data_IF_764140910059
#
_entry.id   IF_764140910059
#
_cell.length_a   1.000
_cell.length_b   1.000
_cell.length_c   1.000
_cell.angle_alpha   90.00
_cell.angle_beta   90.00
_cell.angle_gamma   90.00
#
_symmetry.space_group_name_H-M   'P 1'
#
loop_
_entity.id
_entity.type
_entity.pdbx_description
1 polymer ?
#
# COMPACT_ATOMS: atom_id res chain seq x y z
N UNK A 1 -28.62 -58.43 34.91
CA UNK A 1 -28.08 -56.98 34.05
C UNK A 1 -27.11 -56.86 33.61
N UNK A 2 -27.24 -56.64 32.36
CA UNK A 2 -25.73 -56.33 31.17
C UNK A 2 -26.33 -56.15 29.87
N UNK A 3 -27.10 -54.88 29.76
CA UNK A 3 -27.22 -54.59 28.09
C UNK A 3 -26.53 -54.56 27.51
N UNK A 4 -27.37 -55.23 26.25
CA UNK A 4 -26.52 -55.41 25.00
C UNK A 4 -26.30 -53.69 24.33
N UNK A 5 -25.55 -52.82 24.01
CA UNK A 5 -25.11 -51.70 23.67
C UNK A 5 -25.16 -52.14 22.05
N UNK A 6 -26.25 -52.32 21.37
CA UNK A 6 -26.43 -51.94 19.80
C UNK A 6 -26.35 -50.57 19.67
N UNK A 7 -25.88 -50.13 19.07
CA UNK A 7 -24.91 -49.33 18.49
C UNK A 7 -25.63 -48.36 16.90
N UNK A 8 -26.99 -47.54 16.98
CA UNK A 8 -26.93 -47.30 15.49
C UNK A 8 -25.98 -47.10 14.59
N UNK A 9 -25.61 -48.02 13.56
CA UNK A 9 -24.91 -47.30 12.74
C UNK A 9 -25.51 -46.22 11.79
N UNK A 10 -25.03 -45.06 11.86
CA UNK A 10 -25.46 -44.08 11.05
C UNK A 10 -25.02 -44.15 9.90
N UNK A 11 -25.66 -43.77 8.80
CA UNK A 11 -25.37 -44.33 7.64
C UNK A 11 -24.45 -43.05 6.73
N UNK A 12 -23.83 -42.54 7.56
CA UNK A 12 -23.16 -41.19 6.72
C UNK A 12 -21.59 -41.51 6.79
N UNK A 13 -21.08 -42.99 6.93
CA UNK A 13 -19.34 -43.52 6.54
C UNK A 13 -19.47 -44.65 5.96
N UNK A 14 -20.27 -43.72 4.20
CA UNK A 14 -19.45 -45.19 3.45
C UNK A 14 -19.20 -44.23 2.13
N UNK A 15 -19.05 -42.60 2.34
CA UNK A 15 -18.57 -41.47 1.46
C UNK A 15 -17.17 -41.89 1.06
N UNK A 16 -16.91 -41.97 -0.09
CA UNK A 16 -15.15 -42.01 -0.53
C UNK A 16 -15.43 -40.47 -0.19
N UNK A 17 -14.12 -40.02 1.11
CA UNK A 17 -13.75 -39.01 1.48
C UNK A 17 -12.94 -37.62 -0.09
N UNK A 18 -12.48 -38.79 -1.02
CA UNK A 18 -12.00 -37.42 -2.15
C UNK A 18 -13.15 -36.97 -2.86
N UNK A 19 -14.42 -37.89 -2.86
CA UNK A 19 -15.78 -37.33 -3.78
C UNK A 19 -16.39 -36.04 -2.45
N UNK A 20 -16.23 -36.30 -1.11
CA UNK A 20 -16.50 -34.94 -0.12
C UNK A 20 -15.73 -34.20 -0.13
N UNK A 21 -13.80 -33.90 -0.75
CA UNK A 21 -13.39 -33.21 -0.93
C UNK A 21 -13.40 -32.44 -2.54
N UNK A 22 -13.70 -33.28 -3.52
CA UNK A 22 -14.13 -32.85 -4.47
C UNK A 22 -15.35 -32.04 -4.83
N UNK A 23 -16.50 -32.23 -4.12
CA UNK A 23 -17.67 -31.08 -3.62
C UNK A 23 -17.60 -30.54 -3.04
N UNK A 24 -16.68 -30.31 -1.92
CA UNK A 24 -16.30 -29.13 -1.21
C UNK A 24 -15.41 -27.89 -2.10
N UNK A 25 -14.71 -28.56 -3.11
CA UNK A 25 -13.85 -28.10 -3.82
C UNK A 25 -14.40 -27.28 -4.92
N UNK A 26 -15.26 -28.49 -5.36
CA UNK A 26 -16.30 -27.57 -6.49
C UNK A 26 -17.46 -26.59 -6.37
N UNK A 27 -18.01 -26.85 -5.00
CA UNK A 27 -18.38 -25.56 -4.54
C UNK A 27 -17.63 -24.18 -4.17
N UNK A 28 -16.89 -24.47 -3.84
CA UNK A 28 -16.11 -23.26 -3.51
C UNK A 28 -15.46 -22.80 -4.85
N UNK A 29 -15.06 -23.76 -5.90
CA UNK A 29 -14.68 -23.06 -7.31
C UNK A 29 -16.17 -22.32 -8.45
N UNK A 30 -17.11 -23.32 -7.54
CA UNK A 30 -18.70 -23.15 -8.09
C UNK A 30 -19.44 -21.34 -7.88
N UNK A 31 -19.00 -21.17 -6.24
CA UNK A 31 -19.04 -19.91 -5.59
C UNK A 31 -18.61 -18.60 -6.34
N UNK A 32 -17.64 -18.83 -7.49
CA UNK A 32 -16.53 -17.53 -7.70
C UNK A 32 -17.53 -17.28 -9.53
N UNK A 33 -18.72 -18.82 -9.36
CA UNK A 33 -19.37 -18.50 -11.17
C UNK A 33 -20.76 -18.33 -10.71
N UNK A 34 -21.11 -17.81 -9.44
CA UNK A 34 -22.22 -17.46 -9.11
C UNK A 34 -22.46 -15.85 -9.51
N UNK A 35 -23.04 -15.76 -11.14
CA UNK A 35 -23.69 -14.41 -11.44
C UNK A 35 -24.77 -14.21 -10.53
N UNK A 36 -25.30 -14.01 -9.21
CA UNK A 36 -26.23 -13.75 -8.82
C UNK A 36 -26.67 -12.25 -8.46
N UNK A 37 -27.45 -11.14 -9.57
CA UNK A 37 -27.83 -10.28 -9.62
C UNK A 37 -28.15 -10.24 -7.79
N UNK A 38 -27.45 -10.00 -6.93
CA UNK A 38 -27.44 -9.65 -5.60
C UNK A 38 -27.39 -8.07 -5.59
N UNK A 39 -27.89 -6.85 -5.65
CA UNK A 39 -27.73 -5.53 -5.48
C UNK A 39 -26.69 -5.46 -4.30
N UNK A 40 -25.94 -5.32 -4.19
CA UNK A 40 -24.87 -4.89 -2.69
C UNK A 40 -25.13 -3.93 -2.05
N UNK A 41 -26.19 -4.31 -1.09
CA UNK A 41 -26.29 -3.57 0.03
C UNK A 41 -25.31 -3.85 1.16
N UNK A 42 -24.04 -2.51 0.95
CA UNK A 42 -23.10 -2.91 1.45
C UNK A 42 -21.49 -3.46 0.65
N UNK A 43 -20.41 -2.79 0.80
CA UNK A 43 -19.53 -2.58 -0.01
C UNK A 43 -18.94 -4.25 0.41
N UNK A 44 -19.48 -4.71 -0.45
CA UNK A 44 -18.47 -6.12 -0.63
C UNK A 44 -16.52 -5.41 -0.43
N UNK A 45 -16.35 -6.05 0.49
CA UNK A 45 -14.73 -5.93 0.59
C UNK A 45 -14.13 -7.25 0.13
N UNK A 46 -13.86 -7.07 -1.30
CA UNK A 46 -13.02 -7.89 -2.38
C UNK A 46 -11.73 -8.05 -1.47
N UNK A 47 -11.22 -9.35 -0.91
CA UNK A 47 -9.59 -9.18 -0.29
C UNK A 47 -8.88 -9.17 -1.59
N UNK A 48 -8.02 -8.07 -1.62
CA UNK A 48 -7.37 -7.55 -2.76
C UNK A 48 -6.94 -8.49 -3.35
N UNK A 49 -6.35 -9.49 -4.09
CA UNK A 49 -5.27 -10.24 -4.43
C UNK A 49 -4.45 -9.20 -5.14
N UNK A 50 -4.69 -8.04 -5.04
CA UNK A 50 -3.80 -7.50 -6.19
C UNK A 50 -2.33 -6.55 -5.37
N UNK A 51 -1.51 -7.55 -4.54
CA UNK A 51 -0.55 -7.05 -3.63
C UNK A 51 -0.87 -5.77 -3.04
N UNK A 52 -1.67 -4.67 -3.12
CA UNK A 52 -1.67 -3.57 -2.52
C UNK A 52 -2.86 -3.93 -0.94
N UNK A 53 -1.92 -3.05 0.26
CA UNK A 53 -2.37 -3.36 1.54
C UNK A 53 -3.58 -2.23 1.69
N UNK A 54 -4.86 -2.97 2.46
CA UNK A 54 -6.47 -2.37 2.51
C UNK A 54 -5.70 -1.17 2.98
N UNK A 55 -4.84 -0.51 3.86
CA UNK A 55 -4.97 0.89 3.74
C UNK A 55 -4.81 1.93 2.53
N UNK A 56 -4.22 1.17 1.52
CA UNK A 56 -4.02 2.34 0.32
C UNK A 56 -5.62 2.11 -0.22
N UNK A 57 -6.32 3.48 -0.60
CA UNK A 57 -7.52 3.46 -1.46
C UNK A 57 -7.57 2.98 -2.81
N UNK A 58 -8.82 2.55 -3.48
CA UNK A 58 -8.90 1.78 -4.38
C UNK A 58 -8.02 3.05 -5.68
N UNK A 59 -8.52 4.33 -5.30
CA UNK A 59 -8.06 5.24 -6.30
C UNK A 59 -6.50 5.43 -6.25
N UNK A 60 -5.59 5.31 -5.07
CA UNK A 60 -4.51 5.07 -5.17
C UNK A 60 -4.01 4.12 -5.74
N UNK A 61 -4.20 2.97 -5.89
CA UNK A 61 -3.93 2.04 -6.01
C UNK A 61 -4.24 1.70 -8.09
N UNK A 62 -5.04 2.03 -8.18
CA UNK A 62 -5.30 2.44 -10.14
C UNK A 62 -4.35 3.48 -10.19
N UNK A 63 -3.61 4.52 -9.55
CA UNK A 63 -2.51 5.16 -9.94
C UNK A 63 -1.54 4.59 -9.79
N UNK A 64 -1.08 3.91 -9.07
CA UNK A 64 0.28 3.34 -9.08
C UNK A 64 -0.02 2.25 -9.64
N UNK A 65 -0.23 1.41 -10.19
CA UNK A 65 -0.88 0.76 -11.40
C UNK A 65 -1.08 0.85 -12.84
N UNK A 66 -1.20 2.04 -13.23
CA UNK A 66 -0.81 2.55 -14.42
C UNK A 66 0.98 3.15 -13.97
N UNK A 67 1.42 1.98 -15.07
CA UNK A 67 2.99 2.14 -15.21
C UNK A 67 3.93 3.26 -15.55
N UNK A 68 2.65 4.81 -16.41
CA UNK A 68 2.86 5.81 -16.54
C UNK A 68 2.53 6.75 -15.64
N UNK A 69 1.43 6.93 -15.22
CA UNK A 69 0.80 7.93 -14.68
C UNK A 69 1.61 8.58 -13.49
N UNK A 70 2.08 7.87 -12.10
CA UNK A 70 2.52 8.08 -11.02
C UNK A 70 3.72 9.56 -11.31
N UNK A 71 4.59 9.45 -12.11
CA UNK A 71 5.39 10.09 -12.99
C UNK A 71 4.56 11.69 -13.92
N UNK A 72 3.48 10.87 -14.91
CA UNK A 72 2.96 11.80 -15.29
C UNK A 72 1.38 12.69 -14.78
N UNK A 73 1.64 12.41 -13.53
CA UNK A 73 0.76 13.31 -12.64
C UNK A 73 1.32 14.35 -11.43
N UNK A 74 2.61 14.08 -11.61
CA UNK A 74 3.92 15.20 -10.91
C UNK A 74 3.27 16.31 -11.06
N UNK A 75 3.44 16.75 -9.35
CA UNK A 75 2.94 18.18 -9.53
C UNK A 75 4.74 18.89 -9.32
N UNK A 76 5.70 18.26 -8.88
CA UNK A 76 6.81 18.65 -8.88
C UNK A 76 8.11 17.38 -9.07
N UNK A 77 8.80 17.98 -9.92
CA UNK A 77 9.85 16.70 -10.43
C UNK A 77 11.42 17.01 -9.41
N UNK A 78 11.96 15.98 -8.44
CA UNK A 78 12.85 16.53 -7.91
C UNK A 78 14.09 15.28 -8.63
N UNK A 79 15.28 16.14 -8.90
CA UNK A 79 16.61 15.69 -10.08
C UNK A 79 17.56 16.22 -9.77
N UNK A 80 18.68 15.21 -9.06
CA UNK A 80 20.39 15.87 -9.09
C UNK A 80 20.76 15.92 -9.88
N UNK A 81 20.26 15.36 -11.34
CA UNK A 81 21.09 15.71 -12.76
C UNK A 81 20.64 17.43 -12.89
N UNK A 82 19.62 17.65 -12.86
CA UNK A 82 19.33 19.23 -12.86
C UNK A 82 17.92 18.91 -14.17
N UNK A 83 17.66 17.52 -14.50
CA UNK A 83 16.62 17.50 -15.55
C UNK A 83 15.47 17.69 -14.46
N UNK A 84 15.24 17.90 -13.45
CA UNK A 84 14.00 17.97 -12.23
C UNK A 84 13.72 19.83 -12.22
N UNK A 85 12.67 20.15 -11.22
CA UNK A 85 11.99 21.30 -11.01
C UNK A 85 13.70 22.08 -9.88
N UNK A 86 14.08 21.05 -8.79
CA UNK A 86 14.62 21.06 -7.57
C UNK A 86 15.89 20.10 -7.53
N UNK A 87 16.89 20.04 -7.39
CA UNK A 87 17.67 19.29 -7.13
C UNK A 87 17.66 18.42 -5.39
N UNK A 88 16.99 18.88 -4.46
CA UNK A 88 16.67 18.35 -2.89
C UNK A 88 15.82 18.03 -3.20
N UNK A 89 14.95 17.25 -1.88
CA UNK A 89 13.58 16.76 -2.13
C UNK A 89 13.16 18.09 -0.58
N UNK A 90 14.20 18.32 0.42
CA UNK A 90 13.93 19.65 1.38
C UNK A 90 13.34 20.63 0.51
N UNK A 91 14.09 20.90 -0.73
CA UNK A 91 13.69 22.55 -1.38
C UNK A 91 12.55 22.25 -1.96
N UNK A 92 12.12 20.90 -1.93
CA UNK A 92 10.90 20.22 -3.47
C UNK A 92 9.16 20.94 -2.20
N UNK A 93 9.93 20.23 -1.07
CA UNK A 93 8.88 20.17 0.15
C UNK A 93 8.79 21.63 0.50
N UNK A 94 9.73 22.87 0.55
CA UNK A 94 9.57 23.63 0.75
C UNK A 94 9.00 24.88 -0.56
N UNK A 95 8.76 24.62 -1.28
CA UNK A 95 8.20 25.05 -2.54
C UNK A 95 6.80 24.26 -2.60
N UNK A 96 6.25 23.23 -2.29
CA UNK A 96 4.76 22.49 -2.27
C UNK A 96 4.64 23.19 -1.05
N UNK A 97 5.16 23.71 -0.26
CA UNK A 97 3.94 24.40 1.12
C UNK A 97 3.57 25.46 0.59
N UNK A 98 4.54 26.25 -0.43
CA UNK A 98 4.00 27.60 -0.48
C UNK A 98 2.63 28.03 -1.80
N UNK A 99 3.37 26.63 -2.57
CA UNK A 99 2.37 26.80 -3.78
C UNK A 99 1.20 26.02 -3.93
N UNK A 100 1.29 24.84 -2.71
CA UNK A 100 0.07 24.25 -2.06
C UNK A 100 -1.51 25.18 -1.80
N UNK A 101 -2.62 25.00 -2.73
CA UNK A 101 -3.48 25.74 -2.00
C UNK A 101 -4.87 24.41 -2.16
N UNK A 102 -5.11 24.55 -0.95
CA UNK A 102 -6.18 23.46 -0.21
C UNK A 102 -5.96 22.22 0.31
N UNK A 103 -6.91 21.04 0.14
CA UNK A 103 -6.48 19.78 0.68
C UNK A 103 -6.28 18.39 -0.28
N UNK A 104 -6.21 18.59 -2.02
CA UNK A 104 -5.60 17.94 -2.83
C UNK A 104 -4.51 17.02 -2.62
N UNK A 105 -4.55 16.23 -3.05
CA UNK A 105 -2.99 15.42 -3.31
C UNK A 105 -1.99 16.05 -3.82
N UNK A 106 -0.90 15.99 -3.28
CA UNK A 106 -0.05 16.71 -4.10
C UNK A 106 1.03 15.74 -4.37
N UNK A 107 2.00 15.46 -5.57
CA UNK A 107 2.13 14.34 -5.66
C UNK A 107 4.02 15.19 -6.50
N UNK A 108 4.98 14.28 -5.41
CA UNK A 108 6.12 14.64 -5.76
C UNK A 108 6.82 13.35 -6.19
N UNK A 109 8.06 13.41 -7.74
CA UNK A 109 8.31 12.78 -8.15
C UNK A 109 9.67 12.88 -8.02
N UNK A 110 10.44 11.67 -7.74
CA UNK A 110 12.17 11.59 -6.84
C UNK A 110 12.46 10.83 -7.97
N UNK A 111 13.34 11.56 -9.06
CA UNK A 111 14.12 10.49 -9.81
C UNK A 111 15.45 9.62 -9.19
N UNK A 112 15.71 8.56 -10.14
CA UNK A 112 16.86 7.83 -9.84
C UNK A 112 17.79 8.64 -8.95
N UNK A 113 18.33 8.09 -8.30
CA UNK A 113 19.70 9.18 -7.09
C UNK A 113 19.98 8.63 -6.00
N UNK A 114 20.97 9.10 -5.14
CA UNK A 114 21.15 8.86 -3.81
C UNK A 114 21.04 10.54 -3.19
N UNK A 115 20.19 10.61 -2.08
CA UNK A 115 19.74 12.09 -1.67
C UNK A 115 20.44 11.70 -0.85
N UNK A 116 21.49 12.61 0.07
CA UNK A 116 22.21 12.75 1.23
C UNK A 116 21.42 13.97 2.22
N UNK A 117 20.47 13.69 2.18
CA UNK A 117 19.80 14.84 3.27
C UNK A 117 18.81 14.27 4.61
N UNK A 118 18.20 14.99 4.85
CA UNK A 118 17.27 14.84 6.54
C UNK A 118 16.15 15.27 5.70
N UNK A 119 15.28 14.82 5.59
CA UNK A 119 13.84 15.27 5.07
C UNK A 119 12.87 15.34 6.39
N UNK A 120 12.17 16.53 6.24
CA UNK A 120 11.39 17.13 7.33
C UNK A 120 10.27 17.30 6.93
N UNK A 121 9.06 16.70 6.64
CA UNK A 121 7.39 17.06 6.46
C UNK A 121 7.00 18.00 7.12
N UNK A 122 6.24 19.26 7.15
CA UNK A 122 5.65 19.88 7.90
C UNK A 122 4.18 19.39 8.00
N UNK A 123 3.66 19.75 9.31
CA UNK A 123 1.93 18.93 9.22
C UNK A 123 1.36 19.94 8.39
N UNK A 124 1.55 20.80 7.99
CA UNK A 124 0.96 21.78 7.49
C UNK A 124 0.55 21.01 6.37
N UNK A 125 1.56 20.02 5.27
CA UNK A 125 1.67 19.79 4.08
C UNK A 125 0.66 18.20 4.48
N UNK A 126 -0.66 18.09 4.04
CA UNK A 126 -1.48 17.25 4.33
C UNK A 126 -1.67 16.46 2.79
N UNK A 127 -1.68 15.42 2.63
CA UNK A 127 -2.01 14.20 1.73
C UNK A 127 -0.97 14.49 0.48
N UNK A 128 0.13 14.61 0.71
CA UNK A 128 1.67 14.50 0.59
C UNK A 128 2.01 13.20 -0.56
N UNK A 129 1.95 12.87 -1.16
CA UNK A 129 2.37 11.33 -2.42
C UNK A 129 4.40 11.99 -2.77
N UNK A 130 4.99 11.08 -1.97
CA UNK A 130 6.48 10.95 -2.77
C UNK A 130 6.35 9.39 -3.71
N UNK A 131 6.82 9.74 -5.04
CA UNK A 131 7.07 8.64 -5.75
C UNK A 131 8.57 8.52 -6.12
N UNK A 132 9.19 7.18 -5.94
CA UNK A 132 10.83 7.29 -6.73
C UNK A 132 10.62 6.69 -7.77
N UNK A 133 11.96 6.48 -8.80
CA UNK A 133 11.90 5.57 -10.32
C UNK A 133 11.68 4.28 -9.73
N UNK A 134 12.06 3.69 -8.21
CA UNK A 134 11.78 2.45 -7.81
C UNK A 134 12.74 2.47 -6.43
N UNK A 135 12.85 1.40 -5.82
CA UNK A 135 13.25 1.17 -4.69
C UNK A 135 14.85 1.08 -4.28
N UNK A 136 15.09 0.42 -5.53
CA UNK A 136 16.61 0.82 -5.71
C UNK A 136 17.59 1.90 -6.69
N UNK A 137 16.43 2.47 -6.84
CA UNK A 137 16.93 3.60 -7.77
C UNK A 137 17.14 4.67 -7.11
N UNK A 138 16.30 5.14 -6.11
CA UNK A 138 15.69 6.63 -5.45
C UNK A 138 16.27 6.21 -4.03
N UNK A 139 16.87 6.43 -3.45
CA UNK A 139 17.79 6.21 -2.10
C UNK A 139 18.00 7.74 -1.66
N UNK A 140 17.44 7.85 0.01
CA UNK A 140 17.79 8.84 0.72
C UNK A 140 18.50 8.58 1.48
N UNK A 141 19.47 9.05 2.31
CA UNK A 141 20.56 8.86 3.11
C UNK A 141 20.67 9.70 4.08
N UNK A 142 20.77 9.36 5.14
CA UNK A 142 21.20 10.48 6.49
C UNK A 142 22.20 9.79 7.72
N UNK A 143 22.53 10.29 8.49
CA UNK A 143 23.66 9.76 9.11
C UNK A 143 23.81 10.35 10.90
N UNK A 144 22.30 10.85 11.34
CA UNK A 144 22.46 11.93 12.30
C UNK A 144 21.61 10.34 13.23
N UNK A 145 22.28 10.53 14.81
CA UNK A 145 22.67 9.60 15.65
C UNK A 145 22.63 10.19 16.93
N UNK A 146 21.87 9.39 17.96
CA UNK A 146 21.78 10.50 19.60
C UNK A 146 23.82 10.61 20.26
N UNK A 147 24.57 9.54 19.84
CA UNK A 147 25.89 9.75 19.67
C UNK A 147 26.86 11.17 19.37
N UNK A 148 26.10 11.32 18.24
CA UNK A 148 26.30 12.87 17.57
C UNK A 148 25.47 13.98 17.87
N UNK A 149 24.56 13.93 19.01
CA UNK A 149 23.72 14.82 19.91
C UNK A 149 22.49 15.12 19.27
N UNK A 150 21.92 14.55 18.06
CA UNK A 150 20.24 14.17 17.90
C UNK A 150 19.76 13.27 19.04
N UNK A 151 18.06 13.70 18.74
CA UNK A 151 17.62 13.56 19.57
C UNK A 151 16.83 11.25 18.73
N UNK A 152 16.67 10.46 19.43
CA UNK A 152 15.68 9.70 18.63
C UNK A 152 14.60 10.10 17.30
N UNK A 153 13.94 10.76 17.63
CA UNK A 153 13.04 11.26 17.07
C UNK A 153 13.55 12.51 16.17
N UNK A 154 14.68 13.72 16.36
CA UNK A 154 15.33 13.93 15.51
C UNK A 154 16.41 13.57 14.26
N UNK A 155 16.60 11.97 14.74
CA UNK A 155 17.79 11.41 13.89
C UNK A 155 17.03 10.87 12.64
N UNK A 156 16.14 10.50 12.34
CA UNK A 156 15.12 9.97 11.10
C UNK A 156 15.62 10.87 10.19
N UNK A 157 15.71 9.89 9.19
CA UNK A 157 16.44 10.36 7.35
C UNK A 157 15.25 11.06 6.91
N UNK A 158 13.96 10.30 7.16
CA UNK A 158 12.49 10.78 6.53
C UNK A 158 11.68 10.64 7.65
N UNK A 159 11.39 12.33 8.21
CA UNK A 159 10.10 12.53 9.30
C UNK A 159 9.02 13.74 8.90
N UNK A 160 8.18 13.00 9.47
CA UNK A 160 6.74 14.17 9.38
C UNK A 160 6.46 14.34 10.55
N UNK A 161 6.44 15.97 11.34
CA UNK A 161 7.03 16.69 12.77
C UNK A 161 5.49 17.30 12.80
N UNK A 162 5.11 17.20 13.25
CA UNK A 162 4.03 17.93 14.18
C UNK A 162 3.75 18.28 15.52
#
# INVERSE_FOLDING_TARGET
>A
MGLGSHLPTLPFLSSNISEMLSNSLAINSGASASNSKIKPRGGRKLLSNDGFPEWVRLSDRKLLQTSSSAASQADIVVAQDGSGNYKTISEAIAAASTVRSGTNRFVIHVKSGVYSENVNIPQSMINLMLVGDGIDATVVTGSKSVIDGSTTFASATFGHIG
#
